data_IF_473797964122
#
_entry.id   IF_473797964122
#
_cell.length_a   1.000
_cell.length_b   1.000
_cell.length_c   1.000
_cell.angle_alpha   90.00
_cell.angle_beta   90.00
_cell.angle_gamma   90.00
#
_symmetry.space_group_name_H-M   'P 1'
#
loop_
_entity.id
_entity.type
_entity.pdbx_description
1 polymer ?
#
# COMPACT_ATOMS: atom_id res chain seq x y z
N UNK A 1 -14.34 26.61 -7.61
CA UNK A 1 -12.76 26.29 -7.35
C UNK A 1 -11.74 25.77 -8.77
N UNK A 2 -12.60 25.25 -9.91
CA UNK A 2 -11.80 25.23 -11.03
C UNK A 2 -11.82 26.35 -12.01
N UNK A 3 -12.20 27.06 -12.05
CA UNK A 3 -11.36 28.24 -12.61
C UNK A 3 -10.08 29.25 -12.03
N UNK A 4 -10.08 28.86 -10.80
CA UNK A 4 -8.95 29.16 -10.51
C UNK A 4 -7.58 28.59 -10.66
N UNK A 5 -7.51 27.78 -11.74
CA UNK A 5 -6.01 27.67 -12.85
C UNK A 5 -5.76 28.58 -13.53
N UNK A 6 -6.71 29.41 -14.09
CA UNK A 6 -6.59 30.42 -14.68
C UNK A 6 -5.74 31.80 -14.34
N UNK A 7 -5.64 32.04 -13.22
CA UNK A 7 -4.95 32.53 -11.93
C UNK A 7 -3.84 32.65 -11.79
N UNK A 8 -3.14 30.73 -11.92
CA UNK A 8 -2.21 30.52 -12.28
C UNK A 8 -1.08 31.43 -13.49
N UNK A 9 -1.16 31.58 -14.53
CA UNK A 9 -0.76 32.38 -15.70
C UNK A 9 -0.57 34.16 -14.94
N UNK A 10 -1.58 34.40 -14.71
CA UNK A 10 -1.44 35.88 -14.20
C UNK A 10 -0.91 36.17 -12.88
N UNK A 11 -0.13 35.12 -11.55
CA UNK A 11 0.78 35.01 -10.85
C UNK A 11 2.34 34.96 -11.73
N UNK A 12 2.24 34.09 -12.00
CA UNK A 12 3.74 33.73 -12.46
C UNK A 12 4.32 34.65 -13.82
N UNK A 13 3.16 35.10 -14.81
CA UNK A 13 4.14 36.00 -15.46
C UNK A 13 3.55 37.69 -15.69
N UNK A 14 2.92 37.86 -14.49
CA UNK A 14 2.27 39.21 -14.30
C UNK A 14 2.78 39.43 -12.67
N UNK A 15 3.32 38.77 -12.10
CA UNK A 15 3.48 38.93 -10.22
C UNK A 15 2.33 39.38 -9.91
N UNK A 16 1.27 38.66 -10.06
CA UNK A 16 -0.13 39.35 -9.62
C UNK A 16 -0.77 37.95 -8.26
N UNK A 17 -1.01 38.62 -7.21
CA UNK A 17 -1.06 38.35 -5.63
C UNK A 17 -2.23 36.86 -5.93
N UNK A 18 -1.44 35.49 -6.04
CA UNK A 18 -2.34 34.34 -6.30
C UNK A 18 -3.67 34.00 -4.84
N UNK A 19 -3.79 34.90 -3.65
CA UNK A 19 -4.58 34.86 -2.73
C UNK A 19 -4.20 35.98 -2.17
N UNK A 20 -6.03 36.89 -2.20
CA UNK A 20 -6.07 38.17 -1.53
C UNK A 20 -7.09 38.47 -1.57
N UNK A 21 -7.61 39.42 -0.46
CA UNK A 21 -8.68 40.72 -0.69
C UNK A 21 -9.35 41.31 -2.32
N UNK A 22 -7.85 41.87 -3.16
CA UNK A 22 -7.73 42.90 -4.39
C UNK A 22 -8.40 41.35 -5.11
N UNK A 23 -9.85 41.59 -5.70
CA UNK A 23 -9.71 41.05 -6.34
C UNK A 23 -9.04 41.74 -7.85
N UNK A 24 -8.57 40.76 -9.00
CA UNK A 24 -7.33 41.35 -10.09
C UNK A 24 -8.38 41.89 -10.64
N UNK A 25 -7.88 43.29 -11.86
CA UNK A 25 -8.22 43.96 -12.21
C UNK A 25 -9.05 43.27 -13.58
N UNK A 26 -8.53 42.27 -13.91
CA UNK A 26 -9.31 41.81 -14.84
C UNK A 26 -9.21 40.01 -14.52
N UNK A 27 -10.53 39.36 -13.86
CA UNK A 27 -10.89 37.81 -14.52
C UNK A 27 -10.87 37.65 -15.66
N UNK A 28 -10.12 36.87 -16.86
CA UNK A 28 -9.70 36.95 -17.98
C UNK A 28 -11.41 36.10 -18.13
N UNK A 29 -11.64 35.21 -17.21
CA UNK A 29 -12.79 34.45 -17.78
C UNK A 29 -13.82 34.61 -17.25
N UNK A 30 -13.88 35.74 -16.55
CA UNK A 30 -15.25 36.16 -16.14
C UNK A 30 -16.38 36.62 -17.32
N UNK A 31 -17.20 36.25 -17.39
CA UNK A 31 -18.64 36.02 -18.75
C UNK A 31 -18.69 34.97 -19.72
N UNK A 32 -17.11 34.39 -19.80
CA UNK A 32 -16.86 33.72 -20.99
C UNK A 32 -16.37 31.92 -20.73
N UNK A 33 -16.74 31.83 -19.08
CA UNK A 33 -16.59 30.61 -18.29
C UNK A 33 -17.33 29.51 -19.52
N UNK A 34 -18.16 29.44 -20.14
CA UNK A 34 -18.89 28.02 -20.89
C UNK A 34 -17.63 27.80 -22.04
N UNK A 35 -17.32 28.59 -22.36
CA UNK A 35 -15.92 28.55 -23.72
C UNK A 35 -15.40 28.53 -23.11
N UNK A 36 -14.89 29.00 -22.15
CA UNK A 36 -13.52 28.06 -21.74
C UNK A 36 -13.55 26.95 -21.08
N UNK A 37 -14.52 26.26 -20.81
CA UNK A 37 -15.02 24.53 -20.14
C UNK A 37 -15.12 23.78 -21.45
N UNK A 38 -15.40 24.28 -22.18
CA UNK A 38 -15.74 23.67 -23.38
C UNK A 38 -14.16 23.26 -23.69
N UNK A 39 -13.39 24.96 -24.45
CA UNK A 39 -12.03 24.24 -25.03
C UNK A 39 -11.56 23.05 -24.31
N UNK A 40 -11.12 23.36 -22.52
CA UNK A 40 -10.61 22.68 -22.00
C UNK A 40 -11.12 21.34 -21.89
N UNK A 41 -12.05 20.93 -21.97
CA UNK A 41 -12.58 19.75 -22.08
C UNK A 41 -12.63 18.94 -23.37
N UNK A 42 -12.64 19.82 -24.55
CA UNK A 42 -12.16 19.76 -26.23
C UNK A 42 -10.92 19.32 -26.11
N UNK A 43 -10.13 19.64 -25.37
CA UNK A 43 -8.24 19.88 -25.31
C UNK A 43 -7.94 18.65 -24.48
N UNK A 44 -8.76 18.22 -23.36
CA UNK A 44 -8.20 17.16 -22.50
C UNK A 44 -9.23 15.71 -23.21
N UNK A 45 -10.35 15.47 -24.41
CA UNK A 45 -10.60 14.52 -25.25
C UNK A 45 -9.22 13.93 -26.06
N UNK A 46 -9.10 15.52 -26.91
CA UNK A 46 -8.35 15.10 -27.97
C UNK A 46 -6.84 14.40 -27.48
N UNK A 47 -6.25 15.18 -26.16
CA UNK A 47 -5.48 14.42 -25.76
C UNK A 47 -5.65 13.05 -25.11
N UNK A 48 -6.36 12.84 -24.72
CA UNK A 48 -6.76 10.74 -24.33
C UNK A 48 -6.86 10.55 -25.67
N UNK A 49 -7.60 11.14 -26.75
CA UNK A 49 -7.83 10.49 -28.43
C UNK A 49 -6.20 10.29 -28.71
N UNK A 50 -5.63 10.98 -28.86
CA UNK A 50 -4.10 11.04 -29.04
C UNK A 50 -2.98 10.06 -28.44
N UNK A 51 -2.99 9.86 -27.53
CA UNK A 51 -2.81 9.30 -26.38
C UNK A 51 -2.71 7.26 -26.38
N UNK A 52 -4.42 7.20 -26.50
CA UNK A 52 -4.93 5.90 -26.88
C UNK A 52 -4.53 5.70 -28.60
N UNK A 53 -4.62 6.55 -29.38
CA UNK A 53 -4.18 6.10 -30.42
C UNK A 53 -2.72 5.95 -30.69
N UNK A 54 -1.50 6.29 -30.07
CA UNK A 54 -0.63 6.01 -29.62
C UNK A 54 -0.28 4.85 -29.25
N UNK A 55 -1.20 4.92 -27.95
CA UNK A 55 -0.87 3.11 -27.57
C UNK A 55 -1.32 1.80 -28.16
N UNK A 56 -2.40 1.82 -29.17
CA UNK A 56 -2.49 0.69 -29.66
C UNK A 56 -1.89 0.75 -31.00
N UNK A 57 -1.11 1.92 -31.79
CA UNK A 57 0.04 1.70 -33.01
C UNK A 57 0.82 1.03 -32.32
N UNK A 58 1.55 1.45 -30.89
CA UNK A 58 2.44 1.11 -30.37
C UNK A 58 2.37 -0.63 -30.05
N UNK A 59 1.27 -1.37 -29.29
CA UNK A 59 1.35 -2.30 -29.05
C UNK A 59 0.77 -3.02 -30.22
N UNK A 60 0.39 -2.24 -31.38
CA UNK A 60 0.37 -3.14 -32.48
C UNK A 60 1.53 -3.83 -33.08
N UNK A 61 2.54 -2.74 -33.06
CA UNK A 61 4.19 -2.65 -33.87
C UNK A 61 4.92 -3.67 -32.46
N UNK A 62 4.70 -3.69 -31.28
CA UNK A 62 5.62 -4.88 -30.72
C UNK A 62 5.00 -5.97 -30.88
N UNK A 63 3.76 -6.64 -31.04
CA UNK A 63 3.10 -7.47 -31.22
C UNK A 63 3.40 -8.13 -33.28
N UNK A 64 3.56 -7.08 -33.87
CA UNK A 64 4.07 -7.38 -35.18
C UNK A 64 5.81 -7.82 -34.97
N UNK A 65 6.41 -7.30 -34.00
CA UNK A 65 7.87 -7.21 -33.88
C UNK A 65 8.02 -9.23 -33.17
N UNK A 66 7.05 -9.05 -32.33
CA UNK A 66 7.15 -10.46 -31.87
C UNK A 66 6.34 -11.66 -32.29
N UNK A 67 5.29 -12.06 -33.55
CA UNK A 67 4.93 -12.94 -33.95
C UNK A 67 5.70 -13.17 -34.63
N UNK A 68 7.31 -12.76 -35.15
CA UNK A 68 7.88 -12.72 -36.10
C UNK A 68 9.17 -13.98 -35.25
N UNK A 69 9.07 -14.19 -34.20
CA UNK A 69 10.36 -14.20 -33.14
C UNK A 69 10.79 -15.62 -32.93
N UNK A 70 9.67 -16.45 -33.14
CA UNK A 70 10.10 -17.41 -32.44
C UNK A 70 8.64 -18.65 -32.33
N UNK A 71 8.93 -19.32 -31.39
CA UNK A 71 7.30 -20.77 -30.94
C UNK A 71 6.28 -19.98 -30.63
N UNK A 72 4.55 -20.10 -30.22
CA UNK A 72 3.58 -19.14 -30.13
C UNK A 72 4.12 -18.65 -28.24
N UNK A 73 4.76 -19.39 -27.32
CA UNK A 73 4.91 -19.65 -26.47
C UNK A 73 6.19 -18.32 -25.78
N UNK A 74 7.05 -18.59 -26.49
CA UNK A 74 8.17 -17.35 -26.79
C UNK A 74 7.55 -16.36 -27.33
N UNK A 75 7.10 -16.34 -27.86
CA UNK A 75 5.94 -14.67 -28.92
C UNK A 75 5.04 -14.45 -27.41
N UNK A 76 4.61 -15.11 -26.98
CA UNK A 76 3.87 -14.31 -26.01
C UNK A 76 4.61 -13.94 -24.45
N UNK A 77 5.59 -14.67 -24.42
CA UNK A 77 6.61 -14.39 -23.40
C UNK A 77 7.58 -12.96 -24.00
N UNK A 78 7.23 -13.20 -25.04
CA UNK A 78 8.56 -11.46 -25.42
C UNK A 78 7.69 -10.35 -26.06
N UNK A 79 6.70 -11.00 -26.17
CA UNK A 79 5.10 -9.85 -26.26
C UNK A 79 4.87 -9.20 -24.58
N UNK A 80 4.47 -9.90 -23.95
CA UNK A 80 4.76 -9.47 -23.04
C UNK A 80 5.16 -8.39 -21.97
N UNK A 81 7.16 -9.11 -22.40
CA UNK A 81 8.06 -8.62 -22.32
C UNK A 81 8.36 -7.18 -22.39
N UNK A 82 7.87 -6.79 -23.72
CA UNK A 82 8.25 -5.39 -24.43
C UNK A 82 6.86 -4.60 -24.16
N UNK A 83 5.98 -5.44 -23.96
CA UNK A 83 4.96 -4.46 -23.19
C UNK A 83 4.81 -3.35 -22.34
N UNK A 84 4.98 -4.62 -21.14
CA UNK A 84 5.31 -3.85 -19.97
C UNK A 84 6.53 -2.72 -19.63
N UNK A 85 7.69 -3.12 -20.69
CA UNK A 85 8.68 -1.63 -21.45
C UNK A 85 8.40 -0.74 -21.28
N UNK A 86 7.00 -0.73 -22.64
CA UNK A 86 6.68 0.25 -22.93
C UNK A 86 5.78 0.67 -22.18
N UNK A 87 4.64 0.00 -21.26
CA UNK A 87 3.66 1.04 -20.61
C UNK A 87 4.80 1.90 -19.13
N UNK A 88 5.65 1.29 -19.11
CA UNK A 88 6.83 1.57 -18.05
C UNK A 88 6.84 3.06 -18.64
N UNK A 89 7.71 3.32 -20.07
CA UNK A 89 7.54 4.24 -20.66
C UNK A 89 6.20 5.21 -20.97
N UNK A 90 5.41 4.73 -21.62
CA UNK A 90 4.07 5.36 -21.77
C UNK A 90 4.04 6.37 -20.83
N UNK A 91 3.77 5.74 -19.14
CA UNK A 91 2.95 6.10 -18.71
C UNK A 91 3.98 7.47 -18.04
N UNK A 92 5.04 7.58 -17.85
CA UNK A 92 5.70 8.91 -17.90
C UNK A 92 5.57 9.85 -19.22
N UNK A 93 5.72 9.39 -20.38
CA UNK A 93 5.06 10.08 -21.30
C UNK A 93 3.71 11.18 -21.18
N UNK A 94 3.02 9.46 -21.24
CA UNK A 94 1.71 10.43 -20.90
C UNK A 94 1.47 11.08 -19.69
N UNK A 95 2.42 11.28 -18.57
CA UNK A 95 2.08 12.49 -17.62
C UNK A 95 2.45 13.88 -18.41
N UNK A 96 3.56 13.53 -19.22
CA UNK A 96 4.32 15.07 -19.31
C UNK A 96 3.25 15.48 -20.80
N UNK A 97 3.18 14.87 -21.04
CA UNK A 97 2.28 15.45 -22.56
C UNK A 97 1.17 15.54 -22.15
N UNK A 98 0.12 15.13 -21.05
CA UNK A 98 -1.02 15.49 -20.55
C UNK A 98 -0.53 17.02 -19.72
N UNK A 99 0.41 17.30 -19.08
CA UNK A 99 0.45 18.35 -18.14
C UNK A 99 0.87 19.56 -19.26
N UNK A 100 1.76 19.32 -20.23
CA UNK A 100 2.07 20.22 -20.86
C UNK A 100 0.82 21.09 -22.37
N UNK A 101 -0.03 20.13 -22.40
CA UNK A 101 -0.95 20.01 -23.04
C UNK A 101 -2.07 20.94 -21.97
N UNK A 102 -2.69 20.71 -20.88
CA UNK A 102 -3.21 21.65 -20.01
C UNK A 102 -2.46 23.02 -19.78
N UNK A 103 -1.22 22.81 -19.42
CA UNK A 103 -0.50 24.26 -19.35
C UNK A 103 -0.61 24.95 -20.36
N UNK A 104 -0.50 24.30 -22.12
CA UNK A 104 -0.70 25.46 -22.94
C UNK A 104 -2.18 25.54 -23.54
N UNK A 105 -3.16 24.57 -23.19
CA UNK A 105 -4.61 25.53 -23.29
C UNK A 105 -4.81 26.50 -22.55
N UNK A 106 -4.50 26.48 -20.44
CA UNK A 106 -4.84 27.24 -19.80
C UNK A 106 -3.89 28.33 -20.19
N UNK A 107 -2.86 28.59 -20.37
CA UNK A 107 -2.00 29.96 -20.89
C UNK A 107 -2.57 30.53 -22.10
N UNK A 108 -2.88 29.40 -23.88
CA UNK A 108 -3.79 30.28 -24.55
C UNK A 108 -4.56 31.00 -24.17
N UNK A 109 -5.66 30.18 -23.45
CA UNK A 109 -6.99 30.89 -22.90
C UNK A 109 -6.68 31.91 -22.18
N UNK A 110 -6.30 32.10 -21.07
CA UNK A 110 -5.78 33.20 -19.98
C UNK A 110 -5.10 34.00 -21.57
N UNK A 111 -4.04 34.50 -21.98
CA UNK A 111 -3.68 35.32 -23.20
C UNK A 111 -5.13 35.89 -23.72
N UNK A 112 -5.79 35.11 -24.88
CA UNK A 112 -6.96 35.12 -25.44
C UNK A 112 -7.93 35.84 -24.86
N UNK A 113 -8.59 35.36 -23.56
CA UNK A 113 -9.08 36.26 -23.05
C UNK A 113 -9.07 37.81 -21.84
N UNK A 114 -7.94 37.94 -21.37
CA UNK A 114 -7.24 38.64 -21.09
C UNK A 114 -7.12 39.77 -22.38
N UNK A 115 -7.42 39.64 -23.49
CA UNK A 115 -7.30 40.36 -24.63
C UNK A 115 -5.84 40.67 -25.16
N UNK A 116 -4.90 39.94 -24.62
CA UNK A 116 -3.57 39.82 -25.17
C UNK A 116 -3.15 39.91 -26.81
N UNK A 117 -2.35 40.61 -27.58
CA UNK A 117 -1.63 40.80 -29.20
C UNK A 117 -0.68 39.64 -28.71
N UNK A 118 -1.15 38.55 -29.40
CA UNK A 118 0.51 37.39 -30.10
C UNK A 118 1.33 38.30 -30.65
N UNK A 119 2.21 38.30 -29.79
CA UNK A 119 3.47 39.25 -30.60
C UNK A 119 3.96 38.40 -31.95
N UNK A 120 4.75 39.30 -33.05
CA UNK A 120 5.03 38.59 -34.08
C UNK A 120 5.73 37.73 -34.20
N UNK A 121 6.27 36.46 -34.89
CA UNK A 121 7.01 35.67 -35.00
C UNK A 121 8.37 36.21 -35.12
N UNK A 122 9.17 36.18 -34.48
CA UNK A 122 11.16 36.46 -34.55
C UNK A 122 11.46 35.28 -35.25
N UNK A 123 11.44 35.15 -36.50
CA UNK A 123 13.00 34.64 -37.33
C UNK A 123 14.10 34.76 -36.88
N UNK A 124 14.46 34.17 -35.43
CA UNK A 124 16.08 33.58 -34.84
C UNK A 124 16.47 32.38 -35.69
N UNK A 125 17.54 32.99 -36.51
CA UNK A 125 18.53 32.61 -36.60
C UNK A 125 18.98 31.07 -36.40
N UNK A 126 18.96 30.00 -36.19
CA UNK A 126 19.22 28.94 -35.15
C UNK A 126 20.85 28.66 -36.02
N UNK A 127 21.60 28.89 -34.62
CA UNK A 127 22.97 28.86 -34.87
C UNK A 127 23.14 26.96 -34.98
N UNK A 128 24.70 26.52 -35.27
CA UNK A 128 25.01 25.10 -35.78
C UNK A 128 25.02 24.61 -33.92
N UNK A 129 25.05 25.64 -33.14
CA UNK A 129 24.81 24.65 -31.44
C UNK A 129 23.46 24.96 -31.40
N UNK A 130 22.50 25.27 -31.34
CA UNK A 130 21.17 25.62 -31.20
C UNK A 130 20.45 24.10 -32.20
N UNK A 131 20.76 24.58 -33.21
CA UNK A 131 20.67 22.91 -34.27
C UNK A 131 20.99 21.50 -33.25
N UNK A 132 22.21 21.43 -33.01
CA UNK A 132 22.88 20.94 -32.65
C UNK A 132 21.72 20.00 -31.01
N UNK A 133 21.69 21.39 -29.94
CA UNK A 133 20.95 21.16 -28.45
C UNK A 133 19.53 20.49 -29.24
N UNK A 134 19.11 21.34 -30.44
CA UNK A 134 17.18 20.51 -30.56
C UNK A 134 17.54 19.32 -31.07
N UNK A 135 18.98 18.49 -31.51
CA UNK A 135 18.74 17.29 -31.81
C UNK A 135 19.19 16.45 -31.06
N UNK A 136 20.06 16.95 -30.25
CA UNK A 136 20.92 15.90 -28.96
C UNK A 136 19.72 16.12 -27.86
N UNK A 137 19.09 16.77 -27.67
CA UNK A 137 18.05 16.46 -26.36
C UNK A 137 16.91 15.85 -26.45
N UNK A 138 16.28 15.46 -27.70
CA UNK A 138 15.29 14.57 -27.65
C UNK A 138 16.17 12.97 -27.61
N UNK A 139 17.31 13.30 -28.08
CA UNK A 139 18.06 11.89 -28.05
C UNK A 139 18.31 11.10 -26.49
N UNK A 140 18.88 12.32 -25.58
CA UNK A 140 19.30 12.04 -24.54
C UNK A 140 18.03 11.91 -23.83
N UNK A 141 16.80 12.31 -24.08
CA UNK A 141 15.59 12.29 -23.76
C UNK A 141 15.19 10.72 -23.68
N UNK A 142 15.11 9.81 -24.53
CA UNK A 142 15.13 8.92 -25.02
C UNK A 142 16.13 8.05 -24.57
N UNK A 143 16.91 8.23 -24.80
CA UNK A 143 18.03 7.47 -23.63
C UNK A 143 17.86 7.13 -22.25
N UNK A 144 17.35 8.34 -21.89
CA UNK A 144 16.96 8.29 -20.17
C UNK A 144 15.77 7.34 -20.05
N UNK A 145 15.08 7.96 -21.03
CA UNK A 145 13.48 7.34 -20.89
C UNK A 145 13.82 5.75 -20.92
N UNK A 146 14.75 4.79 -22.05
CA UNK A 146 15.19 3.55 -22.01
C UNK A 146 16.18 3.02 -20.98
N UNK A 147 16.84 4.20 -19.95
CA UNK A 147 17.25 3.29 -19.05
C UNK A 147 16.43 3.46 -17.92
N UNK A 148 15.73 4.36 -17.81
CA UNK A 148 14.39 4.01 -16.16
C UNK A 148 13.40 3.11 -16.83
N UNK A 149 13.56 2.66 -18.32
CA UNK A 149 12.47 1.11 -18.61
C UNK A 149 12.88 -0.18 -17.96
N UNK A 150 14.52 -0.15 -18.71
CA UNK A 150 14.83 -1.43 -18.09
C UNK A 150 15.27 -1.23 -16.30
N UNK A 151 15.67 0.33 -15.60
CA UNK A 151 15.52 0.09 -14.06
C UNK A 151 14.12 -0.74 -13.55
N UNK A 152 12.47 0.11 -14.40
CA UNK A 152 11.58 -0.39 -13.79
C UNK A 152 10.87 -1.96 -14.50
N UNK A 153 11.52 -2.34 -15.04
CA UNK A 153 11.69 -3.61 -15.70
C UNK A 153 12.27 -4.35 -14.90
N UNK A 154 13.15 -4.30 -14.42
CA UNK A 154 13.79 -5.17 -13.72
C UNK A 154 13.61 -5.38 -11.71
N UNK A 155 12.77 -4.32 -11.61
CA UNK A 155 11.98 -4.45 -10.17
C UNK A 155 10.71 -4.96 -10.38
N UNK A 156 10.32 -5.15 -11.77
CA UNK A 156 8.97 -6.10 -11.62
C UNK A 156 8.92 -7.54 -12.33
N UNK A 157 10.13 -8.03 -12.36
CA UNK A 157 10.33 -9.54 -13.06
C UNK A 157 11.59 -9.82 -12.24
N UNK A 158 12.25 -9.44 -10.97
CA UNK A 158 12.64 -10.57 -10.21
C UNK A 158 11.68 -9.93 -8.99
N UNK A 159 10.49 -11.14 -8.91
CA UNK A 159 9.87 -10.99 -7.70
C UNK A 159 10.51 -11.79 -6.70
N UNK A 160 10.55 -10.72 -5.55
CA UNK A 160 11.42 -11.30 -4.51
C UNK A 160 10.69 -12.68 -4.33
N UNK A 161 11.77 -13.79 -4.20
CA UNK A 161 11.35 -15.28 -4.04
C UNK A 161 10.32 -15.39 -2.27
N UNK A 162 10.01 -14.09 -1.34
CA UNK A 162 9.48 -14.10 -0.48
C UNK A 162 8.09 -14.29 -0.39
N UNK A 163 7.57 -15.54 -0.02
CA UNK A 163 6.21 -15.55 0.31
C UNK A 163 5.29 -14.98 1.00
N UNK A 164 4.59 -14.13 0.86
CA UNK A 164 4.56 -12.93 1.35
C UNK A 164 2.97 -13.59 2.44
N UNK A 165 3.50 -13.56 3.69
CA UNK A 165 1.86 -14.22 4.60
C UNK A 165 0.75 -13.51 4.42
N UNK A 166 -0.47 -13.54 4.57
CA UNK A 166 -1.47 -12.79 5.57
C UNK A 166 -1.73 -13.02 6.76
N UNK A 167 -1.46 -11.84 7.43
CA UNK A 167 -1.64 -11.76 8.47
C UNK A 167 -3.06 -11.01 9.24
N UNK A 168 -3.78 -12.00 9.71
CA UNK A 168 -5.20 -11.02 10.15
C UNK A 168 -5.08 -10.03 11.31
N UNK A 169 -5.63 -9.24 11.14
CA UNK A 169 -5.15 -7.91 12.23
C UNK A 169 -6.70 -8.33 13.60
N UNK A 170 -6.19 -8.23 14.50
CA UNK A 170 -6.95 -7.94 15.42
C UNK A 170 -7.86 -9.34 15.33
N UNK A 171 -7.16 -10.84 14.62
CA UNK A 171 -7.71 -12.04 14.47
C UNK A 171 -8.94 -11.66 13.34
N UNK A 172 -9.11 -10.74 12.19
CA UNK A 172 -10.12 -10.48 11.09
C UNK A 172 -10.86 -8.99 11.31
N UNK A 173 -10.62 -8.64 11.91
CA UNK A 173 -11.85 -7.35 12.45
C UNK A 173 -12.95 -6.70 11.22
N UNK A 174 -12.71 -7.09 10.19
CA UNK A 174 -14.13 -6.74 9.05
C UNK A 174 -15.21 -7.82 8.48
N UNK A 175 -15.09 -8.80 9.08
CA UNK A 175 -16.30 -10.01 9.51
C UNK A 175 -16.69 -10.56 10.43
N UNK A 176 -16.13 -10.34 11.70
CA UNK A 176 -16.30 -10.64 12.78
C UNK A 176 -15.48 -9.54 14.08
N UNK A 177 -15.99 -9.50 14.84
CA UNK A 177 -15.96 -8.74 16.18
C UNK A 177 -14.61 -9.25 16.25
N UNK A 178 -13.71 -8.06 16.48
CA UNK A 178 -11.96 -8.00 16.92
C UNK A 178 -11.42 -8.97 18.08
N UNK A 179 -10.67 -9.94 18.13
CA UNK A 179 -9.98 -10.29 19.37
C UNK A 179 -11.21 -11.25 19.98
N UNK A 180 -11.94 -11.96 18.89
CA UNK A 180 -12.69 -13.01 19.34
C UNK A 180 -12.83 -14.28 18.92
N UNK A 181 -13.20 -15.36 19.17
CA UNK A 181 -12.85 -16.59 19.04
C UNK A 181 -13.83 -17.08 17.67
N UNK A 182 -15.02 -15.92 16.82
CA UNK A 182 -15.19 -15.88 15.97
C UNK A 182 -14.28 -15.21 14.70
N UNK A 183 -13.54 -14.49 15.28
CA UNK A 183 -12.63 -13.82 14.58
C UNK A 183 -11.75 -14.94 14.20
N UNK A 184 -10.80 -15.66 15.09
CA UNK A 184 -10.07 -16.46 14.66
C UNK A 184 -10.46 -17.75 13.61
N UNK A 185 -11.53 -18.00 14.25
CA UNK A 185 -12.72 -19.15 12.95
C UNK A 185 -12.69 -18.38 11.66
N UNK A 186 -13.23 -17.33 11.80
CA UNK A 186 -12.83 -16.34 10.19
C UNK A 186 -11.84 -16.13 9.65
N UNK A 187 -10.85 -16.27 10.43
CA UNK A 187 -9.19 -15.65 9.77
C UNK A 187 -9.34 -17.69 9.28
N UNK A 188 -9.40 -18.17 9.75
CA UNK A 188 -8.83 -19.05 9.18
C UNK A 188 -10.01 -19.75 7.90
N UNK A 189 -11.60 -19.74 8.36
CA UNK A 189 -11.87 -20.01 6.83
C UNK A 189 -11.49 -18.90 5.47
N UNK A 190 -11.19 -17.87 5.89
CA UNK A 190 -10.45 -16.43 4.80
C UNK A 190 -9.04 -17.09 4.48
N UNK A 191 -8.37 -18.31 4.82
CA UNK A 191 -7.41 -18.61 4.48
C UNK A 191 -6.47 -17.57 5.19
N UNK A 192 -6.53 -17.17 6.30
CA UNK A 192 -5.09 -16.26 6.42
C UNK A 192 -3.89 -16.79 7.33
N UNK A 193 -2.86 -16.38 6.38
CA UNK A 193 -1.61 -17.71 7.58
C UNK A 193 -1.54 -17.54 9.15
N UNK A 194 -1.53 -16.12 9.83
CA UNK A 194 -1.57 -15.77 10.51
C UNK A 194 -2.79 -14.91 11.43
N UNK A 195 -2.82 -15.17 12.84
CA UNK A 195 -3.69 -13.97 13.22
C UNK A 195 -2.86 -12.83 13.95
N UNK A 196 -3.12 -11.86 14.46
CA UNK A 196 -2.53 -10.82 15.30
C UNK A 196 -3.49 -10.32 16.38
N UNK A 197 -3.15 -10.67 17.72
CA UNK A 197 -4.18 -10.66 19.13
C UNK A 197 -3.56 -10.11 19.42
N UNK A 198 -4.00 -9.17 20.15
CA UNK A 198 -4.05 -7.69 21.15
C UNK A 198 -3.98 -8.72 22.85
N UNK A 199 -3.08 -9.22 23.81
CA UNK A 199 -3.44 -9.83 25.10
C UNK A 199 -2.77 -8.53 26.05
N UNK A 200 -3.56 -8.54 26.92
CA UNK A 200 -3.67 -7.46 28.26
C UNK A 200 -4.08 -8.46 29.14
N UNK A 201 -3.51 -8.06 30.55
CA UNK A 201 -3.41 -8.21 31.92
C UNK A 201 -4.34 -8.20 32.37
N UNK A 202 -5.14 -8.46 33.50
CA UNK A 202 -6.57 -8.01 34.66
C UNK A 202 -5.97 -8.18 35.88
N UNK A 203 -6.70 -7.30 36.83
CA UNK A 203 -6.18 -7.14 38.37
C UNK A 203 -5.67 -8.41 38.77
N UNK A 204 -6.60 -9.64 38.59
CA UNK A 204 -6.07 -10.79 39.07
C UNK A 204 -5.18 -11.91 38.60
N UNK A 205 -4.88 -11.28 37.53
CA UNK A 205 -3.38 -11.31 36.79
C UNK A 205 -3.76 -12.41 35.60
N UNK A 206 -5.18 -12.64 34.96
CA UNK A 206 -5.71 -13.38 34.48
C UNK A 206 -5.53 -12.62 32.96
N UNK A 207 -4.91 -13.43 32.15
CA UNK A 207 -4.44 -12.88 30.80
C UNK A 207 -5.85 -12.86 29.46
N UNK A 208 -6.40 -12.04 29.09
CA UNK A 208 -7.47 -11.75 28.56
C UNK A 208 -6.92 -11.39 26.79
N UNK A 209 -7.88 -11.30 25.55
CA UNK A 209 -7.71 -10.87 24.22
C UNK A 209 -8.34 -9.83 23.94
N UNK A 210 -7.50 -8.56 23.79
CA UNK A 210 -8.46 -7.03 24.01
C UNK A 210 -7.22 -6.14 23.30
N UNK A 211 -7.98 -5.35 22.45
CA UNK A 211 -6.93 -3.76 21.86
C UNK A 211 -6.70 -2.59 22.98
N UNK A 212 -8.04 -2.42 23.30
CA UNK A 212 -8.80 -1.19 24.03
C UNK A 212 -8.03 -1.26 25.56
N UNK A 213 -7.49 0.08 26.32
CA UNK A 213 -7.22 0.10 27.79
C UNK A 213 -8.95 -0.44 28.67
N UNK A 214 -9.71 -0.48 27.82
CA UNK A 214 -11.22 0.10 28.78
C UNK A 214 -12.01 -0.77 27.84
N UNK A 215 -12.85 -1.83 28.09
CA UNK A 215 -13.96 -2.30 27.57
C UNK A 215 -15.53 -1.55 26.99
N UNK A 216 -15.23 -0.21 26.56
CA UNK A 216 -16.20 0.41 26.61
C UNK A 216 -16.80 0.51 24.92
N UNK A 217 -15.64 0.29 24.11
CA UNK A 217 -15.80 0.16 22.85
C UNK A 217 -16.50 -1.09 22.39
N UNK A 218 -16.29 -2.10 22.58
CA UNK A 218 -16.47 -3.38 22.32
C UNK A 218 -17.38 -3.82 23.41
N UNK A 219 -17.90 -3.89 24.42
CA UNK A 219 -18.64 -4.03 25.60
C UNK A 219 -19.92 -3.13 25.86
N UNK A 220 -19.75 -1.96 25.52
CA UNK A 220 -20.36 -0.35 26.13
C UNK A 220 -19.89 -0.46 27.76
N UNK A 221 -19.37 -1.18 28.35
CA UNK A 221 -18.84 -1.48 29.74
C UNK A 221 -17.77 -0.14 30.28
N UNK A 222 -18.62 0.58 30.83
CA UNK A 222 -17.26 1.93 31.09
C UNK A 222 -16.71 1.32 32.92
N UNK A 223 -15.18 0.36 31.88
CA UNK A 223 -14.51 -0.33 32.90
C UNK A 223 -12.95 -0.45 32.73
N UNK A 224 -11.98 0.06 33.31
CA UNK A 224 -10.41 -0.23 32.75
C UNK A 224 -9.82 -1.58 33.03
N UNK A 225 -9.62 -2.11 31.80
CA UNK A 225 -8.74 -3.47 31.99
C UNK A 225 -8.03 -4.10 33.21
N UNK A 226 -6.98 -3.02 33.81
CA UNK A 226 -6.53 -3.36 34.83
C UNK A 226 -7.06 -3.14 35.96
N UNK A 227 -8.31 -2.44 35.84
CA UNK A 227 -9.24 -2.57 37.79
C UNK A 227 -10.15 -3.58 37.71
N UNK A 228 -9.93 -4.42 36.63
CA UNK A 228 -11.45 -5.71 36.32
C UNK A 228 -10.88 -7.05 36.68
N UNK A 229 -11.39 -7.90 37.40
CA UNK A 229 -11.17 -9.27 37.58
C UNK A 229 -11.46 -10.20 36.31
N UNK A 230 -11.41 -11.01 36.19
CA UNK A 230 -11.80 -12.04 34.95
C UNK A 230 -13.54 -12.51 35.53
N UNK A 231 -14.15 -12.75 36.65
CA UNK A 231 -15.53 -12.74 36.97
C UNK A 231 -16.45 -11.32 36.42
N UNK A 232 -15.15 -10.18 36.73
CA UNK A 232 -16.46 -8.80 36.19
C UNK A 232 -16.44 -8.72 34.46
N UNK A 233 -15.92 -9.62 33.90
CA UNK A 233 -15.42 -9.58 32.61
C UNK A 233 -16.04 -10.41 31.60
N UNK A 234 -15.67 -11.72 32.37
CA UNK A 234 -16.48 -13.36 31.18
C UNK A 234 -17.86 -13.30 31.03
N UNK A 235 -18.89 -12.47 31.60
CA UNK A 235 -20.28 -12.69 30.85
C UNK A 235 -20.25 -11.72 29.62
N UNK A 236 -19.25 -10.51 29.78
CA UNK A 236 -19.77 -9.21 28.76
C UNK A 236 -19.96 -9.78 27.11
N UNK A 237 -20.85 -9.27 27.08
CA UNK A 237 -20.90 -9.55 25.48
C UNK A 237 -19.76 -8.69 24.73
N UNK A 238 -18.91 -9.38 24.08
CA UNK A 238 -17.83 -8.73 23.12
C UNK A 238 -18.25 -8.35 21.47
N UNK A 239 -19.45 -8.94 21.10
CA UNK A 239 -20.10 -9.06 19.37
C UNK A 239 -21.07 -8.60 19.41
N UNK A 240 -22.05 -8.53 20.24
CA UNK A 240 -23.28 -7.16 19.52
C UNK A 240 -23.17 -6.02 19.18
N UNK A 241 -21.84 -5.54 19.43
CA UNK A 241 -21.15 -4.16 18.84
C UNK A 241 -21.04 -4.09 17.74
N UNK A 242 -20.26 -5.37 16.47
CA UNK A 242 -20.04 -5.49 15.47
C UNK A 242 -21.31 -6.16 14.84
N UNK A 243 -21.89 -7.08 15.30
CA UNK A 243 -23.84 -7.05 14.66
C UNK A 243 -24.29 -7.99 15.30
N UNK A 244 -25.76 -7.80 15.36
CA UNK A 244 -26.69 -9.10 16.13
C UNK A 244 -26.58 -10.76 15.80
N UNK A 245 -25.89 -10.89 14.92
CA UNK A 245 -24.99 -12.47 14.65
C UNK A 245 -23.91 -12.36 15.34
N UNK A 246 -23.08 -12.08 16.30
CA UNK A 246 -22.45 -11.98 17.01
C UNK A 246 -22.45 -11.93 18.17
N UNK A 247 -24.26 -12.08 19.09
CA UNK A 247 -24.72 -11.46 20.19
C UNK A 247 -23.76 -12.49 21.43
N UNK A 248 -23.60 -12.17 22.38
CA UNK A 248 -23.02 -12.80 23.75
C UNK A 248 -21.71 -13.46 23.34
N UNK A 249 -21.30 -13.24 21.78
CA UNK A 249 -19.89 -13.50 21.80
C UNK A 249 -19.24 -13.14 22.93
N UNK A 250 -17.73 -14.09 23.92
CA UNK A 250 -17.32 -13.69 25.11
C UNK A 250 -15.72 -12.96 24.48
N UNK A 251 -15.29 -12.34 25.45
CA UNK A 251 -13.94 -11.63 25.47
C UNK A 251 -13.33 -12.82 26.35
N UNK A 252 -11.94 -13.72 25.08
CA UNK A 252 -11.43 -14.71 25.30
C UNK A 252 -10.79 -14.65 26.34
N UNK A 253 -9.90 -15.33 27.28
CA UNK A 253 -9.09 -15.83 27.69
C UNK A 253 -7.54 -15.92 26.36
N UNK A 254 -6.10 -15.88 26.75
CA UNK A 254 -4.90 -16.05 25.95
C UNK A 254 -5.51 -17.82 25.90
N UNK A 255 -5.43 -18.65 26.95
CA UNK A 255 -6.02 -19.87 26.54
C UNK A 255 -6.48 -20.73 25.74
N UNK A 256 -8.04 -19.91 25.54
CA UNK A 256 -8.65 -19.67 24.60
C UNK A 256 -8.46 -19.29 23.14
N UNK A 257 -7.70 -18.54 23.41
CA UNK A 257 -7.66 -17.96 21.82
C UNK A 257 -6.60 -19.43 21.27
N UNK A 258 -5.94 -19.72 22.30
CA UNK A 258 -4.27 -20.51 21.99
C UNK A 258 -5.15 -22.16 21.03
N UNK A 259 -6.20 -21.93 22.40
CA UNK A 259 -6.88 -23.27 22.05
C UNK A 259 -7.55 -23.53 20.81
N UNK A 260 -8.28 -22.07 20.34
CA UNK A 260 -9.14 -22.53 19.42
C UNK A 260 -8.20 -22.14 17.69
N UNK A 261 -6.86 -21.88 17.63
CA UNK A 261 -5.96 -21.30 17.05
C UNK A 261 -4.70 -22.81 17.02
N UNK A 262 -4.59 -23.76 18.00
CA UNK A 262 -3.77 -24.43 17.46
C UNK A 262 -3.76 -25.37 16.25
N UNK A 263 -2.88 -25.83 15.56
CA UNK A 263 -3.07 -26.36 14.27
C UNK A 263 -3.99 -26.12 13.12
N UNK A 264 -4.52 -24.75 13.43
CA UNK A 264 -5.15 -24.18 12.44
C UNK A 264 -5.01 -22.72 11.49
N UNK A 265 -4.28 -22.01 12.44
CA UNK A 265 -3.62 -20.76 12.16
C UNK A 265 -2.46 -20.56 13.75
N UNK A 266 -1.24 -19.76 12.87
CA UNK A 266 -0.29 -19.04 13.78
C UNK A 266 -1.03 -17.88 14.60
N UNK A 267 -0.33 -17.33 15.80
CA UNK A 267 -0.84 -16.14 16.13
C UNK A 267 0.40 -15.47 16.70
N UNK A 268 0.46 -14.00 16.23
CA UNK A 268 1.11 -13.13 16.50
C UNK A 268 0.74 -12.26 17.83
N UNK A 269 1.02 -12.41 18.83
CA UNK A 269 0.70 -11.99 19.87
C UNK A 269 1.27 -10.54 20.43
N UNK A 270 0.67 -9.60 20.21
CA UNK A 270 0.83 -8.24 20.69
C UNK A 270 0.84 -8.37 21.96
N UNK A 271 1.52 -8.32 23.05
CA UNK A 271 1.76 -7.65 24.23
C UNK A 271 1.90 -6.16 25.02
N UNK A 272 0.44 -5.61 25.04
CA UNK A 272 0.08 -4.28 25.57
C UNK A 272 0.62 -4.34 26.54
N UNK A 273 1.30 -3.02 26.60
CA UNK A 273 2.23 -2.47 27.77
C UNK A 273 1.09 -1.52 28.49
N UNK A 274 0.56 -1.72 29.92
CA UNK A 274 0.21 -0.31 30.74
C UNK A 274 1.18 0.30 31.48
N UNK A 275 2.06 -0.29 31.90
CA UNK A 275 3.31 -0.15 32.92
C UNK A 275 2.93 -0.81 34.29
N UNK A 276 1.78 -1.69 34.49
CA UNK A 276 1.40 -2.35 35.68
C UNK A 276 1.22 -3.42 35.76
N UNK A 277 1.35 -4.28 34.89
CA UNK A 277 1.24 -5.48 34.41
C UNK A 277 2.60 -6.20 35.57
N UNK A 278 2.35 -7.39 35.97
CA UNK A 278 3.08 -8.23 36.73
C UNK A 278 3.61 -9.68 36.36
N UNK A 279 4.37 -9.57 35.53
CA UNK A 279 5.49 -11.43 35.15
C UNK A 279 4.33 -11.31 33.75
N UNK A 280 3.44 -10.36 32.96
CA UNK A 280 3.03 -10.31 31.85
C UNK A 280 3.47 -11.49 30.71
N UNK A 281 5.20 -11.18 30.68
CA UNK A 281 6.00 -12.05 29.48
C UNK A 281 5.59 -13.40 30.37
N UNK A 282 6.32 -13.59 31.60
CA UNK A 282 6.46 -15.16 31.65
C UNK A 282 4.96 -15.86 32.06
N UNK A 283 4.22 -15.43 32.09
CA UNK A 283 2.77 -15.60 32.18
C UNK A 283 2.57 -15.77 30.74
N UNK A 284 2.56 -15.37 29.59
CA UNK A 284 2.31 -15.32 28.17
C UNK A 284 2.77 -16.38 28.20
N UNK A 285 4.61 -16.90 28.18
CA UNK A 285 5.35 -17.74 27.54
C UNK A 285 4.73 -18.73 28.14
N UNK A 286 4.26 -18.58 29.78
CA UNK A 286 3.80 -19.82 30.43
C UNK A 286 2.55 -20.53 29.37
N UNK A 287 1.60 -19.86 29.32
CA UNK A 287 0.28 -20.12 28.53
C UNK A 287 0.96 -21.13 27.23
N UNK A 288 1.83 -19.82 26.40
CA UNK A 288 1.88 -20.52 24.86
C UNK A 288 2.91 -22.04 25.04
N UNK A 289 3.63 -22.28 26.42
CA UNK A 289 4.17 -23.75 26.40
C UNK A 289 3.20 -24.71 26.96
N UNK A 290 2.25 -24.26 27.60
CA UNK A 290 1.21 -25.25 28.26
C UNK A 290 0.65 -25.77 26.88
N UNK A 291 0.28 -25.04 26.11
CA UNK A 291 -0.32 -25.18 24.91
C UNK A 291 0.30 -26.33 23.88
N UNK A 292 1.67 -26.18 23.82
CA UNK A 292 2.70 -26.56 22.72
C UNK A 292 2.65 -25.94 21.67
N UNK A 293 2.88 -24.81 21.86
CA UNK A 293 2.35 -23.77 20.48
C UNK A 293 3.67 -22.74 20.13
N UNK A 294 4.99 -22.92 20.84
CA UNK A 294 5.83 -22.39 20.65
C UNK A 294 6.62 -21.99 19.54
N UNK A 295 6.29 -23.07 18.27
CA UNK A 295 6.63 -22.99 16.61
C UNK A 295 5.35 -22.20 16.11
N UNK A 296 4.54 -22.08 16.53
CA UNK A 296 3.14 -21.61 15.72
C UNK A 296 2.82 -20.06 16.76
N UNK A 297 3.69 -19.47 17.39
CA UNK A 297 3.07 -18.20 18.53
C UNK A 297 4.66 -17.55 18.16
N UNK A 298 4.35 -16.15 18.10
CA UNK A 298 5.24 -14.93 17.90
C UNK A 298 4.92 -14.07 18.61
N UNK A 299 6.01 -13.44 19.88
CA UNK A 299 5.70 -12.17 20.03
C UNK A 299 5.94 -11.32 19.63
N UNK A 300 4.87 -10.22 20.13
CA UNK A 300 5.19 -8.91 19.50
C UNK A 300 4.85 -7.82 19.93
N UNK A 301 5.39 -6.37 20.12
CA UNK A 301 4.97 -5.59 21.03
C UNK A 301 5.63 -4.18 20.93
N UNK A 302 5.14 -3.12 20.95
CA UNK A 302 5.72 -1.59 20.87
C UNK A 302 6.40 -1.34 22.07
N UNK A 303 6.54 -2.40 23.06
CA UNK A 303 7.82 -2.18 24.29
C UNK A 303 8.67 -2.91 23.80
N UNK A 304 10.15 -2.47 24.05
CA UNK A 304 11.53 -3.13 23.31
C UNK A 304 11.94 -3.93 24.65
N UNK A 305 11.66 -3.34 26.36
CA UNK A 305 11.62 -4.16 27.05
C UNK A 305 10.89 -5.70 27.60
N UNK A 306 9.50 -5.64 27.02
CA UNK A 306 8.98 -6.69 26.55
C UNK A 306 9.74 -7.55 25.75
N UNK A 307 9.85 -6.96 24.85
CA UNK A 307 10.43 -8.03 23.83
C UNK A 307 11.86 -8.80 24.45
N UNK A 308 12.98 -7.80 24.62
CA UNK A 308 13.95 -8.50 25.35
C UNK A 308 13.85 -9.36 26.37
N UNK A 309 13.17 -9.16 27.54
CA UNK A 309 12.89 -10.20 28.22
C UNK A 309 12.09 -11.20 27.89
N UNK A 310 10.98 -11.09 27.11
CA UNK A 310 10.70 -12.47 26.00
C UNK A 310 11.61 -13.01 25.65
N UNK A 311 12.78 -12.44 25.18
CA UNK A 311 13.56 -13.23 24.18
C UNK A 311 14.76 -13.80 24.97
N UNK A 312 15.06 -13.68 26.19
CA UNK A 312 15.69 -13.88 27.40
C UNK A 312 14.93 -15.45 28.20
N UNK A 313 13.52 -15.41 28.26
CA UNK A 313 13.13 -16.36 29.18
C UNK A 313 12.75 -17.86 27.76
N UNK A 314 12.49 -17.13 26.68
CA UNK A 314 12.63 -18.19 25.50
C UNK A 314 12.70 -18.21 24.00
N UNK A 315 14.27 -17.76 23.87
CA UNK A 315 14.72 -17.31 22.49
C UNK A 315 14.20 -18.00 21.53
N UNK A 316 13.48 -19.44 21.70
CA UNK A 316 12.55 -20.34 20.56
C UNK A 316 11.56 -19.55 20.10
N UNK A 317 10.72 -18.68 20.87
CA UNK A 317 9.75 -18.11 20.44
C UNK A 317 10.05 -16.65 19.36
N UNK A 318 10.10 -16.51 18.09
CA UNK A 318 10.15 -15.16 17.61
C UNK A 318 9.36 -13.78 18.21
N UNK A 319 10.51 -13.17 18.42
CA UNK A 319 9.86 -11.64 18.82
C UNK A 319 9.76 -11.07 17.21
N UNK A 320 8.65 -9.71 17.31
CA UNK A 320 8.28 -8.86 16.13
C UNK A 320 8.10 -7.69 17.03
N UNK A 321 9.11 -6.49 16.52
CA UNK A 321 8.94 -5.17 17.05
C UNK A 321 8.02 -4.00 16.71
N UNK A 322 6.65 -4.05 16.78
CA UNK A 322 5.61 -2.87 16.16
C UNK A 322 5.92 -1.44 16.39
N UNK A 323 6.26 -0.62 15.47
CA UNK A 323 6.96 0.44 15.16
C UNK A 323 5.71 0.94 14.03
N UNK A 324 5.67 2.68 14.51
CA UNK A 324 5.37 3.34 13.39
C UNK A 324 6.64 3.62 12.57
N UNK A 325 7.79 3.66 12.77
CA UNK A 325 8.75 4.20 12.10
C UNK A 325 10.09 3.53 12.30
N UNK A 326 10.52 2.95 11.12
CA UNK A 326 11.91 2.50 11.47
C UNK A 326 13.34 3.27 10.99
N UNK A 327 14.00 3.25 11.75
CA UNK A 327 15.53 4.23 11.67
C UNK A 327 16.78 3.16 12.04
N UNK A 328 17.58 3.58 11.24
CA UNK A 328 19.27 3.01 11.17
C UNK A 328 19.62 1.63 12.57
N UNK A 329 19.45 2.01 13.36
CA UNK A 329 20.07 1.93 14.62
C UNK A 329 19.14 0.48 15.24
N UNK A 330 17.76 0.32 14.16
CA UNK A 330 17.07 -0.44 15.19
C UNK A 330 17.49 -2.02 14.29
N UNK A 331 17.56 -2.45 13.29
CA UNK A 331 17.97 -3.49 12.19
C UNK A 331 19.14 -4.13 13.19
N UNK A 332 19.78 -4.06 14.19
CA UNK A 332 20.59 -4.78 14.71
C UNK A 332 20.47 -5.70 15.67
N UNK A 333 19.37 -5.04 16.63
CA UNK A 333 19.06 -5.51 17.80
C UNK A 333 18.94 -7.51 17.72
N UNK A 334 19.49 -7.75 18.21
CA UNK A 334 19.73 -9.31 18.57
C UNK A 334 18.44 -10.11 19.11
N UNK A 335 17.86 -9.45 19.70
CA UNK A 335 16.36 -9.87 20.75
C UNK A 335 15.30 -9.54 19.42
N UNK A 336 15.39 -9.04 18.60
CA UNK A 336 14.12 -8.67 17.25
C UNK A 336 14.47 -9.47 16.28
N UNK A 337 13.31 -10.56 15.95
CA UNK A 337 13.58 -11.55 14.82
C UNK A 337 12.83 -10.70 13.53
N UNK A 338 12.09 -9.67 13.86
CA UNK A 338 11.44 -8.79 12.87
C UNK A 338 10.43 -7.85 13.14
N UNK A 339 10.08 -7.11 12.75
CA UNK A 339 9.45 -5.61 12.36
C UNK A 339 7.93 -5.83 11.89
N UNK A 340 7.11 -5.19 12.35
CA UNK A 340 5.54 -5.00 12.19
C UNK A 340 5.53 -3.03 12.32
N UNK A 341 5.54 -2.70 10.63
CA UNK A 341 5.81 -0.89 10.42
C UNK A 341 4.87 -0.72 10.15
N UNK A 342 4.65 0.77 10.19
CA UNK A 342 3.23 1.11 9.63
C UNK A 342 3.25 1.33 7.74
N UNK A 343 2.62 1.36 7.26
CA UNK A 343 2.21 1.20 5.67
C UNK A 343 2.71 2.48 4.83
N UNK A 344 2.30 3.30 5.65
CA UNK A 344 2.88 5.30 5.15
C UNK A 344 4.45 5.34 4.79
N UNK A 345 4.80 4.17 6.31
CA UNK A 345 6.73 4.45 6.16
C UNK A 345 7.25 3.81 5.81
N UNK A 346 6.72 2.64 4.79
CA UNK A 346 7.10 1.07 3.67
C UNK A 346 7.95 2.00 2.90
N UNK A 347 9.30 1.25 3.00
CA UNK A 347 10.08 1.67 1.76
C UNK A 347 10.70 0.77 0.98
N UNK A 348 11.14 0.24 -0.13
CA UNK A 348 11.95 -0.75 -0.24
C UNK A 348 13.55 -0.78 0.17
N UNK A 349 13.73 0.45 0.95
CA UNK A 349 15.15 0.08 1.50
C UNK A 349 15.34 -0.27 3.31
N UNK A 350 13.71 -0.01 4.13
CA UNK A 350 13.46 -0.92 5.09
C UNK A 350 13.76 -2.41 4.99
N UNK A 351 13.00 -3.31 3.96
CA UNK A 351 12.67 -4.22 3.26
C UNK A 351 14.20 -5.23 3.27
N UNK A 352 15.01 -4.23 2.67
CA UNK A 352 16.63 -4.75 2.15
C UNK A 352 17.07 -4.43 3.04
N UNK A 353 17.15 -3.49 4.36
CA UNK A 353 18.28 -3.49 5.13
C UNK A 353 17.70 -4.65 6.39
N UNK A 354 16.07 -4.75 6.77
CA UNK A 354 15.96 -5.50 7.30
C UNK A 354 15.97 -7.27 6.89
N UNK A 355 16.09 -7.24 5.67
CA UNK A 355 16.38 -8.95 5.10
C UNK A 355 17.79 -9.16 5.42
N UNK A 356 19.10 -7.94 4.86
CA UNK A 356 20.36 -8.18 4.91
C UNK A 356 21.12 -8.63 7.01
N UNK A 357 20.08 -8.12 7.41
CA UNK A 357 20.14 -8.70 8.78
C UNK A 357 19.27 -9.83 9.60
N UNK A 358 18.82 -10.70 8.68
CA UNK A 358 18.09 -11.74 8.82
C UNK A 358 16.61 -11.55 9.50
N UNK A 359 16.21 -10.36 9.58
CA UNK A 359 14.66 -9.72 10.33
C UNK A 359 13.49 -10.13 9.13
N UNK A 360 12.73 -10.14 9.58
CA UNK A 360 11.24 -10.17 8.63
C UNK A 360 10.55 -8.85 8.93
N UNK A 361 10.48 -8.35 7.98
CA UNK A 361 9.08 -7.22 8.10
C UNK A 361 7.67 -7.62 7.77
N UNK A 362 6.96 -6.97 8.43
CA UNK A 362 5.36 -7.37 8.43
C UNK A 362 4.98 -5.89 8.19
N UNK A 363 3.94 -5.53 7.49
CA UNK A 363 3.38 -3.88 7.28
C UNK A 363 1.98 -4.06 7.83
N UNK A 364 1.43 -2.88 8.61
CA UNK A 364 -0.02 -2.64 8.68
C UNK A 364 -0.17 -1.28 8.86
N UNK A 365 -1.56 -1.00 8.87
CA UNK A 365 -2.48 -1.81 8.67
C UNK A 365 -3.15 -1.51 7.03
N UNK A 366 -2.58 -2.53 6.31
CA UNK A 366 -2.61 -2.53 4.66
C UNK A 366 -4.35 -2.78 4.26
N UNK A 367 -5.02 -1.83 4.23
CA UNK A 367 -6.79 -2.11 4.16
C UNK A 367 -7.25 -1.95 2.58
N UNK A 368 -6.36 -1.72 1.69
CA UNK A 368 -6.37 -1.01 0.64
C UNK A 368 -5.63 -2.39 -0.39
N UNK A 369 -5.52 -2.30 -1.77
CA UNK A 369 -5.11 -3.31 -2.79
C UNK A 369 -4.17 -2.40 -2.92
N UNK A 370 -3.99 -1.26 -3.45
CA UNK A 370 -2.43 -0.42 -3.61
C UNK A 370 -1.85 -0.83 -2.23
N UNK A 371 -2.32 -0.60 -1.49
CA UNK A 371 -0.65 -0.98 0.32
C UNK A 371 -0.71 -2.47 0.00
N UNK A 372 -1.40 -3.47 -0.30
CA UNK A 372 -1.14 -4.63 -0.33
C UNK A 372 0.11 -4.63 -1.46
N UNK A 373 -0.72 -4.55 -2.61
CA UNK A 373 0.51 -4.25 -3.99
C UNK A 373 1.56 -3.72 -3.62
N UNK A 374 1.98 -2.47 -2.84
CA UNK A 374 3.31 -1.80 -2.30
C UNK A 374 4.03 -3.18 -1.98
N UNK A 375 3.63 -3.54 -0.94
CA UNK A 375 3.87 -4.40 -0.25
C UNK A 375 4.81 -5.68 -0.39
N UNK A 376 3.62 -6.15 -1.40
CA UNK A 376 3.85 -7.45 -2.59
C UNK A 376 5.48 -6.71 -3.19
N UNK A 377 5.07 -6.50 -3.45
CA UNK A 377 6.12 -5.29 -4.61
C UNK A 377 7.11 -5.32 -3.89
N UNK A 378 7.61 -4.42 -2.84
CA UNK A 378 8.63 -4.06 -2.03
C UNK A 378 9.35 -5.81 -1.29
N UNK A 379 8.82 -6.94 -1.29
CA UNK A 379 9.22 -8.03 -0.64
C UNK A 379 8.88 -7.99 0.83
N UNK A 380 8.25 -8.19 1.75
CA UNK A 380 7.62 -7.92 2.62
C UNK A 380 7.39 -9.53 3.15
N UNK A 381 7.43 -9.50 4.49
CA UNK A 381 7.20 -11.06 4.87
C UNK A 381 5.81 -10.99 5.29
N UNK A 382 5.35 -10.36 5.57
CA UNK A 382 3.75 -9.98 6.00
C UNK A 382 2.91 -9.05 5.75
N UNK A 383 1.79 -9.07 5.41
CA UNK A 383 0.39 -8.09 5.22
C UNK A 383 -0.29 -8.40 6.26
N UNK A 384 -0.45 -7.37 7.39
CA UNK A 384 -1.21 -7.12 8.32
C UNK A 384 -2.15 -6.23 8.37
N UNK A 385 -3.36 -7.09 7.65
CA UNK A 385 -4.64 -6.60 7.31
C UNK A 385 -6.38 -6.98 8.12
N UNK A 386 -6.77 -5.97 7.97
CA UNK A 386 -8.69 -6.20 8.59
C UNK A 386 -9.17 -7.27 7.61
N UNK A 387 -8.69 -7.31 6.59
CA UNK A 387 -9.36 -7.96 4.82
C UNK A 387 -8.95 -9.14 4.62
N UNK A 388 -8.22 -10.22 4.89
CA UNK A 388 -7.91 -11.38 4.82
C UNK A 388 -8.31 -11.86 3.51
N UNK A 389 -9.33 -11.82 2.73
CA UNK A 389 -9.72 -12.24 1.88
C UNK A 389 -9.12 -11.23 0.24
N UNK A 390 -9.37 -9.90 0.75
CA UNK A 390 -8.77 -8.98 -0.05
C UNK A 390 -6.84 -9.63 0.04
N UNK A 391 -6.70 -9.79 0.48
CA UNK A 391 -5.08 -9.83 0.80
C UNK A 391 -4.69 -10.78 -0.01
N UNK A 392 -5.38 -11.87 0.17
CA UNK A 392 -4.90 -13.69 -0.40
C UNK A 392 -6.22 -12.94 -2.42
N UNK A 393 -6.81 -12.50 -2.44
CA UNK A 393 -7.23 -12.18 -4.12
C UNK A 393 -5.96 -11.10 -4.50
N UNK A 394 -5.22 -10.18 -3.97
CA UNK A 394 -4.06 -9.36 -4.29
C UNK A 394 -2.77 -10.23 -4.37
N UNK A 395 -2.10 -11.06 -3.63
CA UNK A 395 -1.56 -12.06 -3.41
C UNK A 395 -1.47 -13.17 -5.12
N UNK A 396 -2.85 -13.92 -4.95
CA UNK A 396 -3.30 -14.57 -5.95
C UNK A 396 -3.35 -13.85 -7.48
N UNK A 397 -3.73 -12.47 -7.78
CA UNK A 397 -4.09 -12.02 -8.85
C UNK A 397 -3.78 -10.35 -9.28
N UNK A 398 -2.93 -9.59 -7.98
CA UNK A 398 -2.62 -8.27 -8.10
C UNK A 398 -1.41 -7.77 -8.70
N UNK A 399 -0.76 -9.00 -9.10
CA UNK A 399 0.35 -8.85 -10.11
C UNK A 399 -0.21 -9.40 -11.36
N UNK A 400 -1.51 -9.82 -11.60
CA UNK A 400 -1.73 -9.65 -13.30
C UNK A 400 -1.89 -8.52 -13.80
N UNK A 401 -1.27 -8.44 -14.88
CA UNK A 401 -1.95 -7.56 -16.07
C UNK A 401 -3.13 -8.05 -16.74
N UNK A 402 -4.11 -7.98 -16.53
CA UNK A 402 -5.47 -8.45 -17.51
C UNK A 402 -5.37 -7.88 -18.23
N UNK A 403 -5.08 -6.59 -18.86
CA UNK A 403 -5.56 -6.05 -19.94
C UNK A 403 -4.08 -6.66 -20.96
N UNK A 404 -3.04 -6.69 -20.73
CA UNK A 404 -1.40 -7.53 -20.90
C UNK A 404 -2.46 -9.06 -21.21
N UNK A 405 -2.84 -10.07 -20.44
CA UNK A 405 -3.37 -11.30 -20.66
C UNK A 405 -4.71 -11.31 -21.75
N UNK A 406 -5.45 -10.42 -21.67
CA UNK A 406 -6.44 -10.54 -22.70
C UNK A 406 -5.66 -9.81 -23.70
N UNK A 407 -4.82 -9.12 -23.91
CA UNK A 407 -4.40 -8.85 -25.02
C UNK A 407 -3.53 -9.83 -25.80
N UNK A 408 -3.00 -10.45 -24.70
CA UNK A 408 -1.77 -11.71 -25.29
C UNK A 408 -2.53 -13.18 -25.75
N UNK A 409 -3.89 -13.42 -25.23
CA UNK A 409 -4.76 -14.42 -25.77
C UNK A 409 -5.43 -13.57 -26.71
N UNK A 410 -5.85 -12.56 -26.90
CA UNK A 410 -6.29 -12.01 -28.60
C UNK A 410 -5.68 -12.21 -29.60
N UNK A 411 -4.02 -11.71 -28.92
CA UNK A 411 -3.46 -11.77 -30.32
C UNK A 411 -2.42 -12.84 -30.65
N UNK A 412 -2.03 -13.90 -29.52
CA UNK A 412 -1.67 -15.11 -29.57
C UNK A 412 -2.63 -16.49 -29.01
N UNK A 413 -3.93 -16.76 -30.04
CA UNK A 413 -4.94 -17.40 -29.50
C UNK A 413 -3.97 -18.87 -29.53
N UNK A 414 -4.61 -19.69 -28.69
CA UNK A 414 -4.33 -21.37 -28.75
C UNK A 414 -4.74 -21.77 -30.20
N UNK A 415 -3.78 -22.88 -30.52
CA UNK A 415 -4.13 -23.92 -31.96
C UNK A 415 -5.47 -24.15 -31.16
N UNK A 416 -6.35 -24.44 -31.52
CA UNK A 416 -7.49 -25.46 -31.79
C UNK A 416 -7.09 -27.07 -32.06
#
# INVERSE_FOLDING_TARGET
MFFYIFRFPGAILKDERFLGKKRPRNQPVKGRKRQALFYLLLTIITTILFIALISVVTILLIWLRTRAAGGVDENKILFALLYTKFMAIGSVAIGIFASLSLCSIVVTLYHKFAGDVRPAKTKEKATRRVIIARIATPIIALLLLGFFAETEYVSKFFPSEIKTQVVAHRAGAIFAPENTISAINRSVQDGANMAEVDVQQLKDGTLIVMHDSDFKRTTGKSLKVWDATYEDVKNLDAGSFFSEEFKNEKIPTLKEMLAASKDKIKLMIELKATGREKNLVEKTIAEIKEAGMEKQCTIASMSLVLLQESKQIAPEIETVYITAMMFSGLYTMQFVDGYSVETSFLSENIIVQAHADNKKVYVWTANTDENMKKIVRFGADGIVTDNAKLANFVLKFGTRDFLLEDLTELLFPAKK
#
